data_IF_844594049268
#
_entry.id   IF_844594049268
#
_cell.length_a   1.000
_cell.length_b   1.000
_cell.length_c   1.000
_cell.angle_alpha   90.00
_cell.angle_beta   90.00
_cell.angle_gamma   90.00
#
_symmetry.space_group_name_H-M   'P 1'
#
loop_
_entity.id
_entity.type
_entity.pdbx_description
1 polymer ?
#
# COMPACT_ATOMS: atom_id res chain seq x y z
N UNK A 1 22.27 3.34 13.75
CA UNK A 1 21.06 3.01 13.89
C UNK A 1 20.51 2.86 12.80
N UNK A 2 19.90 1.38 12.46
CA UNK A 2 18.73 0.55 11.67
C UNK A 2 17.41 0.62 11.85
N UNK A 3 16.95 1.44 11.21
CA UNK A 3 14.76 1.48 11.45
C UNK A 3 14.31 0.71 10.33
N UNK A 4 13.32 0.16 10.74
CA UNK A 4 12.40 -0.66 9.59
C UNK A 4 11.08 0.58 9.42
N UNK A 5 11.17 0.65 8.11
CA UNK A 5 9.63 1.50 7.60
C UNK A 5 8.88 0.79 7.14
N UNK A 6 7.42 0.78 7.42
CA UNK A 6 6.38 -0.02 6.82
C UNK A 6 5.15 0.61 6.47
N UNK A 7 4.31 0.50 5.68
CA UNK A 7 2.51 0.38 5.65
C UNK A 7 2.28 0.27 4.59
N UNK A 8 0.92 -0.22 4.99
CA UNK A 8 -0.19 -0.36 3.99
C UNK A 8 -0.06 -2.36 4.03
N UNK A 9 0.44 -2.81 5.52
CA UNK A 9 -0.19 -3.85 5.68
C UNK A 9 -1.39 -5.19 5.79
N UNK A 10 -2.52 -4.42 5.54
CA UNK A 10 -3.85 -5.02 5.39
C UNK A 10 -3.72 -6.02 6.18
N UNK A 11 -3.51 -6.61 7.57
CA UNK A 11 -3.61 -7.91 8.22
C UNK A 11 -2.70 -8.98 7.36
N UNK A 12 -1.58 -8.70 6.93
CA UNK A 12 -0.42 -9.18 6.69
C UNK A 12 0.98 -8.89 7.09
N UNK A 13 1.37 -9.55 7.87
CA UNK A 13 3.07 -9.86 8.27
C UNK A 13 3.68 -10.98 7.27
N UNK A 14 4.15 -10.21 6.52
CA UNK A 14 5.08 -11.89 6.07
C UNK A 14 5.99 -12.06 6.70
N UNK A 15 6.47 -13.63 6.73
CA UNK A 15 7.55 -14.27 7.73
C UNK A 15 8.98 -13.20 7.16
N UNK A 16 9.02 -13.27 6.17
CA UNK A 16 10.41 -12.55 5.93
C UNK A 16 10.14 -11.10 6.54
N UNK A 17 9.69 -10.24 6.36
CA UNK A 17 8.87 -9.19 6.78
C UNK A 17 9.47 -9.06 8.33
N UNK A 18 8.86 -10.05 8.93
CA UNK A 18 9.37 -10.17 10.47
C UNK A 18 10.73 -10.46 10.56
N UNK A 19 11.10 -11.64 10.11
CA UNK A 19 12.65 -11.71 10.31
C UNK A 19 13.92 -10.68 10.11
N UNK A 20 13.08 -9.49 9.29
CA UNK A 20 14.14 -8.26 8.91
C UNK A 20 13.64 -7.62 9.97
N UNK A 21 12.47 -7.31 10.60
CA UNK A 21 11.89 -6.29 11.58
C UNK A 21 13.09 -6.99 12.73
N UNK A 22 13.36 -8.39 13.01
CA UNK A 22 14.34 -8.53 14.05
C UNK A 22 15.64 -8.02 14.12
N UNK A 23 16.49 -7.72 12.76
CA UNK A 23 17.25 -7.07 12.77
C UNK A 23 17.52 -5.13 12.83
N UNK A 24 16.20 -4.85 12.87
CA UNK A 24 16.23 -2.99 12.87
C UNK A 24 16.33 -3.27 14.43
N UNK A 25 16.57 -1.68 14.72
CA UNK A 25 17.10 -1.33 16.32
C UNK A 25 15.58 -0.40 16.45
N UNK A 26 14.73 -0.29 15.72
CA UNK A 26 13.01 0.37 15.96
C UNK A 26 12.01 0.28 14.66
N UNK A 27 11.11 0.56 14.31
CA UNK A 27 10.08 0.16 13.56
C UNK A 27 9.21 1.80 13.35
N UNK A 28 9.04 1.90 12.17
CA UNK A 28 8.04 3.03 11.61
C UNK A 28 6.79 2.13 10.71
N UNK A 29 5.84 2.82 11.42
CA UNK A 29 4.40 2.05 10.10
C UNK A 29 3.89 3.36 10.35
N UNK A 30 3.01 3.60 8.72
CA UNK A 30 2.62 4.67 7.70
C UNK A 30 0.78 4.54 8.46
N UNK A 31 0.53 3.98 8.92
CA UNK A 31 -0.70 3.35 8.97
C UNK A 31 -1.29 2.63 7.76
N UNK A 32 -3.02 2.07 7.96
CA UNK A 32 -3.19 0.63 7.33
C UNK A 32 -2.09 -0.37 7.84
N UNK A 33 -2.77 -0.60 8.96
CA UNK A 33 -1.92 -1.96 9.81
C UNK A 33 -2.87 -3.44 9.55
N UNK A 34 -4.05 -2.58 9.89
CA UNK A 34 -5.60 -3.63 9.94
C UNK A 34 -6.19 -4.44 11.05
N UNK A 35 -5.27 -4.78 12.17
CA UNK A 35 -5.84 -5.31 13.41
C UNK A 35 -4.58 -5.02 14.84
N UNK A 36 -5.38 -4.98 16.05
CA UNK A 36 -4.47 -4.53 17.01
C UNK A 36 -3.59 -6.17 17.28
N UNK A 37 -3.86 -6.97 17.02
CA UNK A 37 -2.63 -8.21 16.67
C UNK A 37 -1.87 -8.02 15.65
N UNK A 38 -1.54 -7.82 14.64
CA UNK A 38 -1.11 -7.33 13.85
C UNK A 38 0.26 -6.34 14.39
N UNK A 39 -0.58 -5.17 14.78
CA UNK A 39 0.51 -4.12 15.57
C UNK A 39 1.36 -4.82 16.77
N UNK A 40 0.59 -5.85 17.71
CA UNK A 40 1.51 -6.22 18.24
C UNK A 40 2.25 -7.26 17.69
N UNK A 41 2.27 -8.30 16.75
CA UNK A 41 3.02 -9.22 16.29
C UNK A 41 4.20 -8.12 15.57
N UNK A 42 3.68 -7.11 14.91
CA UNK A 42 5.00 -5.94 14.40
C UNK A 42 5.81 -5.31 15.86
N UNK A 43 5.05 -5.15 16.71
CA UNK A 43 5.81 -4.84 18.07
C UNK A 43 7.21 -5.90 18.27
N UNK A 44 6.66 -7.30 18.53
CA UNK A 44 7.17 -8.20 19.07
C UNK A 44 8.36 -8.29 17.85
N UNK A 45 7.78 -9.08 16.56
CA UNK A 45 9.04 -9.07 15.68
C UNK A 45 10.21 -7.97 15.52
N UNK A 46 9.65 -6.46 15.76
CA UNK A 46 10.76 -6.14 15.82
C UNK A 46 11.83 -5.92 17.92
N UNK A 47 11.10 -6.42 18.74
CA UNK A 47 11.61 -6.34 19.88
C UNK A 47 11.04 -5.90 20.77
N UNK A 48 10.28 -6.54 21.97
CA UNK A 48 9.74 -5.46 23.00
C UNK A 48 9.92 -4.69 23.38
N UNK A 49 11.17 -3.81 23.64
CA UNK A 49 12.35 -2.71 24.44
C UNK A 49 12.17 -2.06 22.38
N UNK A 50 12.16 -2.26 21.92
CA UNK A 50 12.49 -1.87 20.56
C UNK A 50 11.44 -0.71 20.16
N UNK A 51 11.97 0.94 20.16
CA UNK A 51 10.94 1.85 19.57
C UNK A 51 10.32 1.64 18.59
N UNK A 52 8.59 1.63 18.73
CA UNK A 52 7.92 1.11 17.96
C UNK A 52 7.34 2.76 17.13
N UNK A 53 6.84 3.38 16.27
CA UNK A 53 5.87 4.46 15.97
C UNK A 53 5.02 3.91 15.41
N UNK A 54 3.55 4.65 15.21
CA UNK A 54 2.32 4.07 14.55
C UNK A 54 1.49 5.19 14.41
N UNK A 55 1.24 5.60 13.14
CA UNK A 55 -0.14 6.42 13.17
C UNK A 55 -1.64 5.48 12.93
N UNK A 56 -2.42 6.38 12.80
CA UNK A 56 -3.60 5.99 12.28
C UNK A 56 -3.89 5.69 10.25
N UNK A 57 -4.09 4.60 10.20
CA UNK A 57 -4.69 4.34 8.36
C UNK A 57 -5.95 4.64 8.22
N UNK A 58 -6.64 5.06 7.39
CA UNK A 58 -8.07 4.70 6.32
C UNK A 58 -8.35 3.50 6.70
N UNK A 59 -8.00 2.66 6.75
CA UNK A 59 -8.48 1.28 7.39
C UNK A 59 -8.64 0.88 8.25
N UNK A 60 -7.77 1.64 9.22
CA UNK A 60 -7.83 1.28 10.81
C UNK A 60 -8.78 2.13 11.75
N UNK A 61 -10.05 1.04 11.60
CA UNK A 61 -11.41 1.33 12.40
C UNK A 61 -11.49 1.24 13.71
N UNK A 62 -12.25 0.85 14.86
CA UNK A 62 -12.22 1.50 16.44
C UNK A 62 -10.82 0.68 17.29
N UNK A 63 -10.99 0.14 16.70
CA UNK A 63 -9.59 -0.59 17.32
C UNK A 63 -8.34 0.03 17.55
N UNK A 64 -8.27 1.05 16.41
CA UNK A 64 -6.99 2.08 16.02
C UNK A 64 -7.76 3.64 16.69
N UNK A 65 -8.86 3.59 17.56
CA UNK A 65 -8.89 4.90 17.98
C UNK A 65 -8.09 5.57 18.85
N UNK A 66 -7.28 5.04 19.31
CA UNK A 66 -5.90 5.19 20.38
C UNK A 66 -4.89 5.81 19.49
N UNK A 67 -4.97 5.33 18.21
CA UNK A 67 -3.66 5.67 17.53
C UNK A 67 -3.98 7.02 16.91
N UNK A 68 -2.93 7.94 17.00
CA UNK A 68 -2.92 9.42 16.36
C UNK A 68 -3.03 9.22 15.27
N UNK A 69 -3.56 10.01 14.61
CA UNK A 69 -3.71 10.61 13.16
C UNK A 69 -2.17 11.04 12.28
N UNK A 70 -1.73 11.99 13.29
CA UNK A 70 -0.11 11.99 12.73
C UNK A 70 0.85 12.27 13.99
N UNK A 71 1.83 12.04 14.24
CA UNK A 71 2.96 11.94 14.99
C UNK A 71 4.29 12.31 14.58
N UNK A 72 4.89 13.41 15.53
CA UNK A 72 6.00 14.02 15.66
C UNK A 72 6.87 13.23 16.60
N UNK A 73 7.93 13.10 16.45
CA UNK A 73 9.05 12.32 17.39
C UNK A 73 10.56 12.72 16.43
N UNK A 74 11.67 12.60 17.59
CA UNK A 74 12.77 12.29 17.66
C UNK A 74 13.37 10.77 17.67
N UNK A 75 14.31 10.23 16.65
CA UNK A 75 14.81 9.21 16.97
C UNK A 75 16.46 9.55 16.10
N UNK A 76 17.36 8.67 16.91
CA UNK A 76 18.55 9.01 16.44
C UNK A 76 18.97 10.37 16.17
N UNK A 77 18.60 11.16 16.89
CA UNK A 77 19.00 12.36 16.46
C UNK A 77 17.84 13.20 15.34
N UNK A 78 17.38 12.43 14.75
CA UNK A 78 16.78 13.09 13.47
C UNK A 78 15.17 13.59 13.88
N UNK A 79 14.50 14.44 13.23
CA UNK A 79 13.23 14.59 13.73
C UNK A 79 12.21 14.17 12.27
N UNK A 80 11.46 13.31 12.72
CA UNK A 80 10.21 12.66 11.72
C UNK A 80 9.30 13.19 12.01
N UNK A 81 8.20 13.48 10.94
CA UNK A 81 6.83 13.41 11.28
C UNK A 81 6.16 12.36 10.15
N UNK A 82 5.22 11.76 11.22
CA UNK A 82 4.67 9.89 10.60
C UNK A 82 2.91 10.62 10.23
N UNK A 83 2.79 10.26 9.20
CA UNK A 83 0.96 10.66 8.95
C UNK A 83 0.94 9.22 7.49
N UNK A 84 -0.40 8.93 7.97
CA UNK A 84 -0.79 7.73 6.74
C UNK A 84 -0.84 8.69 5.48
N UNK A 85 -1.61 9.88 4.63
CA UNK A 85 -1.76 10.42 3.85
C UNK A 85 -0.77 11.58 3.92
N UNK A 86 -0.32 11.60 2.38
CA UNK A 86 0.49 13.02 2.41
C UNK A 86 -0.26 14.18 2.03
N UNK A 87 -1.58 14.36 1.98
CA UNK A 87 -2.17 15.28 1.99
C UNK A 87 -2.35 15.53 3.33
N UNK A 88 -2.64 15.43 4.18
CA UNK A 88 -2.67 15.51 5.57
C UNK A 88 -1.19 16.54 6.04
N UNK A 89 -0.29 16.68 5.36
CA UNK A 89 0.89 17.04 5.93
C UNK A 89 0.71 18.60 5.94
N UNK A 90 0.60 19.00 7.00
CA UNK A 90 0.62 20.71 7.33
C UNK A 90 1.74 21.05 6.12
N UNK A 91 1.30 22.16 5.78
CA UNK A 91 2.12 23.47 5.10
C UNK A 91 3.39 23.91 5.28
N UNK A 92 3.02 24.26 6.84
CA UNK A 92 4.02 24.71 7.57
C UNK A 92 4.44 24.29 9.16
N UNK A 93 5.48 23.22 8.57
CA UNK A 93 5.82 22.24 9.59
C UNK A 93 7.32 22.12 9.63
N UNK A 94 8.14 22.82 11.08
CA UNK A 94 9.37 23.01 11.01
C UNK A 94 9.78 22.46 11.51
N UNK A 95 11.41 22.69 11.59
CA UNK A 95 12.45 21.63 12.33
C UNK A 95 12.32 20.10 12.30
N UNK A 96 11.42 19.62 11.00
CA UNK A 96 11.34 18.14 10.49
C UNK A 96 11.98 18.05 9.25
N UNK A 97 13.16 16.84 9.76
CA UNK A 97 14.08 16.33 8.35
C UNK A 97 13.50 15.06 7.45
N UNK A 98 12.40 14.30 8.28
CA UNK A 98 12.22 12.96 7.21
C UNK A 98 10.80 13.17 7.43
N UNK A 99 9.85 13.14 6.28
CA UNK A 99 8.48 13.03 6.98
C UNK A 99 8.42 11.35 5.73
N UNK A 100 7.60 10.41 6.61
CA UNK A 100 7.01 9.30 6.28
C UNK A 100 5.45 9.35 5.90
N UNK A 101 5.07 8.69 4.69
CA UNK A 101 3.87 8.34 4.64
C UNK A 101 3.71 6.87 4.22
N UNK A 102 1.99 6.96 3.91
CA UNK A 102 1.39 5.39 3.45
C UNK A 102 0.47 5.91 1.75
N UNK A 103 -0.69 5.04 2.43
CA UNK A 103 -1.79 5.06 1.22
C UNK A 103 -1.75 5.05 0.16
N UNK A 104 -0.51 5.10 -0.73
CA UNK A 104 -0.70 5.12 -2.24
C UNK A 104 -0.03 3.17 -2.89
N UNK A 105 0.44 3.02 -1.68
CA UNK A 105 0.81 1.96 -1.88
C UNK A 105 2.21 1.52 -2.62
N UNK A 106 3.02 2.73 -2.97
CA UNK A 106 3.77 3.02 -3.99
C UNK A 106 5.28 3.82 -3.03
N UNK A 107 5.98 2.96 -3.59
CA UNK A 107 7.78 3.35 -3.13
C UNK A 107 7.93 5.14 -3.58
N UNK A 108 8.16 5.79 -3.17
CA UNK A 108 8.68 6.78 -3.16
C UNK A 108 9.62 7.49 -2.44
N UNK A 109 10.48 8.37 -2.42
CA UNK A 109 11.68 8.60 -1.57
C UNK A 109 12.12 10.05 -2.75
N UNK A 110 12.09 10.80 -2.00
CA UNK A 110 12.40 12.13 -2.88
C UNK A 110 12.59 13.38 -1.97
N UNK A 111 13.50 14.67 -1.97
CA UNK A 111 14.31 15.25 -1.29
C UNK A 111 13.71 16.57 -1.71
N UNK A 112 13.25 17.21 -0.52
CA UNK A 112 12.08 18.25 -1.25
C UNK A 112 12.46 19.22 -0.14
N UNK A 113 12.62 20.32 -0.41
CA UNK A 113 12.92 21.51 0.64
C UNK A 113 13.69 21.22 1.66
N UNK A 114 14.79 20.91 1.71
CA UNK A 114 15.58 20.31 2.74
C UNK A 114 15.66 18.74 3.35
N UNK A 115 14.31 18.16 3.07
CA UNK A 115 13.54 17.66 3.77
C UNK A 115 13.65 16.04 2.72
N UNK A 116 13.46 14.52 3.33
CA UNK A 116 13.38 13.57 2.82
C UNK A 116 11.97 13.03 3.29
N UNK A 117 10.79 12.90 1.99
CA UNK A 117 9.86 12.62 1.74
C UNK A 117 10.19 10.72 2.05
N UNK A 118 9.07 9.82 2.57
CA UNK A 118 9.18 8.70 2.03
C UNK A 118 7.93 8.20 2.17
N UNK A 119 7.54 7.43 0.92
CA UNK A 119 6.60 6.41 1.71
C UNK A 119 7.23 4.75 0.87
N UNK A 120 7.10 3.54 2.01
CA UNK A 120 7.96 2.61 1.71
C UNK A 120 7.33 1.57 0.98
N UNK A 121 5.78 1.83 0.82
CA UNK A 121 4.92 1.18 -0.16
C UNK A 121 4.22 0.17 0.36
N UNK A 122 4.12 -1.03 0.39
CA UNK A 122 3.37 -2.13 1.00
C UNK A 122 4.01 -3.18 0.80
N UNK A 123 3.92 -3.49 2.17
CA UNK A 123 4.35 -5.01 2.50
C UNK A 123 3.56 -5.95 3.12
N UNK A 124 2.16 -5.50 3.02
CA UNK A 124 1.39 -6.62 3.29
C UNK A 124 0.51 -7.07 1.75
N UNK A 125 -0.72 -7.48 1.77
CA UNK A 125 -1.43 -7.98 0.69
C UNK A 125 -0.87 -7.33 -0.65
N UNK A 126 -0.19 -8.03 -1.52
CA UNK A 126 -0.73 -7.34 -3.21
C UNK A 126 -1.58 -6.54 -3.48
N UNK A 127 -1.49 -5.34 -3.87
CA UNK A 127 -2.73 -4.56 -4.63
C UNK A 127 -1.94 -4.53 -6.15
N UNK A 128 -2.80 -4.87 -7.02
CA UNK A 128 -2.73 -4.83 -8.35
C UNK A 128 -1.47 -5.57 -8.90
N UNK A 129 -0.97 -4.64 -9.39
CA UNK A 129 0.81 -4.78 -10.09
C UNK A 129 1.93 -4.38 -9.24
N UNK A 130 1.58 -3.70 -7.68
CA UNK A 130 2.63 -3.18 -7.34
C UNK A 130 3.64 -4.27 -6.74
N UNK A 131 4.64 -3.70 -6.75
CA UNK A 131 5.79 -4.16 -5.51
C UNK A 131 5.23 -4.16 -4.53
N UNK A 132 5.94 -5.17 -3.92
CA UNK A 132 5.85 -5.43 -2.55
C UNK A 132 7.17 -4.96 -1.55
N UNK A 133 7.08 -3.88 -1.01
CA UNK A 133 8.20 -2.89 -0.60
C UNK A 133 7.85 -3.13 0.82
N UNK A 134 9.58 -1.90 1.07
CA UNK A 134 9.30 -1.77 2.70
C UNK A 134 10.72 -1.00 2.59
N UNK A 135 11.13 -0.17 3.26
CA UNK A 135 12.45 0.53 3.42
C UNK A 135 12.85 0.15 4.75
N UNK A 136 14.46 0.22 4.37
CA UNK A 136 15.60 0.54 6.18
C UNK A 136 16.09 2.10 6.10
N UNK A 137 15.54 2.84 6.95
CA UNK A 137 16.83 3.86 7.25
C UNK A 137 17.61 3.27 8.15
N UNK A 138 19.15 4.41 7.93
CA UNK A 138 20.40 4.04 8.54
C UNK A 138 20.32 6.01 8.73
N UNK A 139 21.00 5.64 10.43
CA UNK A 139 20.49 6.64 11.00
C UNK A 139 21.83 6.97 11.68
N UNK A 140 22.62 8.04 11.20
CA UNK A 140 24.17 8.33 12.13
C UNK A 140 24.47 9.74 11.96
N UNK A 141 25.36 10.59 13.00
CA UNK A 141 25.50 11.71 13.02
C UNK A 141 24.95 12.79 12.12
N UNK A 142 23.76 13.07 12.22
CA UNK A 142 22.65 13.75 11.34
C UNK A 142 22.15 13.58 10.19
N UNK A 143 22.63 12.31 9.76
CA UNK A 143 22.44 11.74 8.34
C UNK A 143 21.31 10.97 8.07
N UNK A 144 20.72 11.08 6.99
CA UNK A 144 19.98 9.84 6.69
C UNK A 144 20.39 9.14 5.43
N UNK A 145 20.38 7.47 5.65
CA UNK A 145 20.60 6.70 4.07
C UNK A 145 19.46 5.90 4.41
N UNK A 146 18.93 5.82 3.49
CA UNK A 146 17.17 5.29 2.37
C UNK A 146 17.91 3.93 2.05
N UNK A 147 17.21 2.61 2.35
CA UNK A 147 17.59 1.58 1.56
C UNK A 147 16.38 1.20 1.27
N UNK A 148 15.47 0.95 0.13
CA UNK A 148 14.88 0.33 -0.84
C UNK A 148 14.92 -1.40 -0.66
N UNK A 149 13.73 -1.91 -0.01
CA UNK A 149 13.53 -3.38 0.23
C UNK A 149 12.69 -4.06 -0.44
N UNK A 150 12.76 -5.13 -2.01
CA UNK A 150 11.48 -5.51 -2.67
C UNK A 150 11.57 -6.92 -1.98
N UNK A 151 10.49 -7.18 -2.10
CA UNK A 151 9.73 -8.09 -1.19
C UNK A 151 9.26 -9.26 -2.25
N UNK A 152 9.75 -10.11 -2.61
CA UNK A 152 9.01 -10.94 -3.89
C UNK A 152 7.73 -11.42 -3.46
N UNK A 153 6.85 -11.45 -4.42
CA UNK A 153 5.37 -11.84 -4.94
C UNK A 153 5.61 -13.64 -4.16
N UNK A 154 5.21 -14.35 -3.03
CA UNK A 154 4.85 -15.52 -2.96
C UNK A 154 4.02 -16.08 -3.96
N UNK A 155 4.04 -17.22 -4.26
CA UNK A 155 3.07 -17.43 -5.53
C UNK A 155 1.56 -17.72 -4.33
N UNK A 156 0.60 -17.76 -5.33
CA UNK A 156 -0.67 -18.00 -3.78
C UNK A 156 -0.31 -19.26 -3.95
N UNK A 157 -0.24 -20.08 -3.07
CA UNK A 157 -0.38 -21.48 -2.63
C UNK A 157 -2.12 -21.62 -2.20
N UNK A 158 -3.51 -21.78 -3.11
CA UNK A 158 -4.25 -21.90 -2.38
C UNK A 158 -5.42 -21.29 -3.87
N UNK A 159 -5.53 -22.80 -4.47
CA UNK A 159 -6.65 -22.66 -5.29
C UNK A 159 -6.92 -24.09 -6.03
N UNK A 160 -7.32 -25.59 -5.71
CA UNK A 160 -7.19 -26.75 -6.14
C UNK A 160 -7.12 -26.95 -7.12
N UNK A 161 -6.55 -27.82 -7.57
CA UNK A 161 -6.56 -28.83 -8.94
C UNK A 161 -7.78 -28.43 -9.62
N UNK A 162 -7.94 -27.79 -10.52
CA UNK A 162 -8.76 -28.27 -11.56
C UNK A 162 -7.74 -27.92 -13.05
N UNK A 163 -7.59 -28.96 -13.58
CA UNK A 163 -6.75 -29.43 -14.79
C UNK A 163 -7.29 -28.32 -16.06
N UNK A 164 -6.20 -27.71 -16.93
CA UNK A 164 -6.95 -27.39 -18.27
C UNK A 164 -5.77 -26.62 -19.07
N UNK A 165 -5.18 -27.98 -19.06
CA UNK A 165 -3.68 -27.41 -20.58
C UNK A 165 -4.75 -26.33 -21.66
N UNK A 166 -4.28 -25.10 -21.95
CA UNK A 166 -3.73 -24.43 -23.37
C UNK A 166 -3.42 -23.21 -22.87
N UNK A 167 -2.05 -23.37 -24.06
CA UNK A 167 -1.91 -22.01 -23.71
C UNK A 167 -2.58 -21.59 -25.13
N UNK A 168 -2.84 -19.74 -25.19
CA UNK A 168 -3.45 -19.47 -26.60
C UNK A 168 -3.52 -18.18 -26.00
N UNK A 169 -2.62 -16.91 -26.47
CA UNK A 169 -1.97 -15.87 -26.73
C UNK A 169 -2.42 -14.65 -25.72
N UNK A 170 -1.61 -14.05 -25.17
CA UNK A 170 -1.16 -12.55 -24.62
C UNK A 170 -1.40 -11.64 -25.41
N UNK A 171 -2.87 -11.17 -25.80
CA UNK A 171 -2.99 -9.78 -26.42
C UNK A 171 -3.62 -8.38 -25.55
N UNK A 172 -2.95 -7.74 -25.16
CA UNK A 172 -2.25 -6.37 -24.91
C UNK A 172 -3.30 -5.59 -25.59
N UNK A 173 -4.71 -5.71 -24.82
CA UNK A 173 -6.05 -5.12 -24.99
C UNK A 173 -5.55 -3.69 -24.63
N UNK A 174 -4.77 -2.57 -25.00
CA UNK A 174 -4.80 -0.83 -24.78
C UNK A 174 -6.26 -0.75 -24.87
N UNK A 175 -6.98 -0.10 -23.51
CA UNK A 175 -8.67 0.73 -23.68
C UNK A 175 -8.28 1.99 -23.55
N UNK A 176 -8.47 3.15 -24.29
CA UNK A 176 -8.37 4.25 -24.41
C UNK A 176 -8.84 5.37 -23.50
N UNK A 177 -8.16 5.79 -22.88
CA UNK A 177 -8.52 6.55 -21.53
C UNK A 177 -10.44 7.46 -21.74
N UNK A 178 -10.33 7.81 -22.82
CA UNK A 178 -11.89 8.12 -22.94
C UNK A 178 -12.74 7.55 -22.87
N UNK A 179 -12.71 5.92 -22.56
CA UNK A 179 -13.57 4.61 -22.39
C UNK A 179 -13.66 3.90 -21.16
N UNK A 180 -12.79 4.34 -20.13
CA UNK A 180 -12.89 3.58 -19.36
C UNK A 180 -13.78 4.25 -18.19
N UNK A 181 -14.15 5.42 -18.04
CA UNK A 181 -15.00 5.75 -17.00
C UNK A 181 -16.23 5.10 -17.25
N UNK A 182 -16.59 5.04 -18.89
CA UNK A 182 -18.19 4.20 -19.26
C UNK A 182 -18.33 3.13 -19.09
N UNK A 183 -16.75 2.61 -19.44
CA UNK A 183 -16.33 1.02 -18.86
C UNK A 183 -16.66 0.38 -17.63
N UNK A 184 -16.05 1.34 -16.74
CA UNK A 184 -16.17 1.32 -15.33
C UNK A 184 -17.89 1.55 -14.56
N UNK A 185 -18.61 2.55 -15.22
CA UNK A 185 -20.06 2.21 -15.06
C UNK A 185 -20.96 1.67 -15.87
N UNK A 186 -20.47 0.84 -16.53
CA UNK A 186 -20.91 -0.02 -17.29
C UNK A 186 -20.94 -1.80 -16.64
N UNK A 187 -19.50 -1.73 -16.02
CA UNK A 187 -19.47 -3.08 -14.67
C UNK A 187 -20.28 -2.49 -13.23
N UNK A 188 -20.58 -1.67 -13.27
CA UNK A 188 -21.09 -1.36 -12.40
C UNK A 188 -22.52 -1.15 -12.60
N UNK A 189 -23.23 -0.95 -13.33
CA UNK A 189 -25.07 -1.51 -13.34
C UNK A 189 -24.89 -2.94 -14.13
N UNK A 190 -24.12 -3.94 -14.18
CA UNK A 190 -23.84 -5.16 -14.40
C UNK A 190 -23.85 -5.77 -13.51
N UNK A 191 -22.87 -5.18 -12.35
CA UNK A 191 -22.57 -5.77 -11.04
C UNK A 191 -23.92 -5.92 -10.26
N UNK A 192 -24.56 -4.53 -10.34
CA UNK A 192 -26.16 -4.37 -9.74
C UNK A 192 -26.98 -5.13 -10.03
N UNK A 193 -26.74 -5.61 -11.59
CA UNK A 193 -28.22 -6.54 -11.89
C UNK A 193 -27.67 -8.21 -11.50
N UNK A 194 -26.47 -8.30 -10.91
CA UNK A 194 -25.89 -9.81 -9.88
C UNK A 194 -25.33 -10.67 -10.93
N UNK A 195 -24.43 -9.64 -12.11
CA UNK A 195 -23.84 -10.49 -12.73
C UNK A 195 -22.67 -11.06 -12.06
N UNK A 196 -21.69 -12.28 -12.90
CA UNK A 196 -20.80 -12.38 -12.52
C UNK A 196 -19.87 -12.21 -13.27
N UNK A 197 -18.46 -11.67 -12.80
CA UNK A 197 -17.39 -11.26 -13.37
C UNK A 197 -16.88 -11.97 -14.75
N UNK A 198 -17.06 -13.04 -14.59
CA UNK A 198 -16.29 -14.17 -15.91
C UNK A 198 -17.71 -13.34 -17.63
N UNK A 199 -18.97 -13.12 -16.69
CA UNK A 199 -20.01 -13.00 -17.38
C UNK A 199 -19.71 -10.97 -18.20
N UNK A 200 -19.22 -10.43 -17.47
CA UNK A 200 -18.88 -9.12 -17.34
C UNK A 200 -17.97 -8.56 -18.32
N UNK A 201 -16.88 -9.08 -18.06
CA UNK A 201 -15.49 -9.41 -19.08
C UNK A 201 -16.02 -9.67 -20.49
N UNK A 202 -16.27 -10.94 -20.60
CA UNK A 202 -17.50 -11.62 -22.18
C UNK A 202 -18.31 -10.27 -22.21
N UNK A 203 -19.06 -10.00 -21.99
CA UNK A 203 -19.87 -9.63 -22.78
C UNK A 203 -19.39 -7.78 -22.92
N UNK A 204 -18.61 -7.08 -22.24
CA UNK A 204 -18.19 -6.12 -22.00
C UNK A 204 -16.24 -6.29 -23.00
N UNK A 205 -16.36 -7.11 -23.59
CA UNK A 205 -14.89 -7.37 -24.34
C UNK A 205 -13.42 -6.87 -22.80
N UNK A 206 -13.75 -7.04 -21.67
CA UNK A 206 -12.48 -6.40 -20.99
C UNK A 206 -12.04 -7.80 -20.46
N UNK A 207 -10.77 -7.15 -19.97
CA UNK A 207 -10.17 -7.93 -18.99
C UNK A 207 -10.54 -8.44 -17.86
N UNK A 208 -10.36 -9.33 -17.68
CA UNK A 208 -11.19 -10.54 -16.28
C UNK A 208 -10.20 -9.79 -15.13
N UNK A 209 -9.46 -9.65 -15.02
CA UNK A 209 -8.67 -8.84 -13.97
C UNK A 209 -9.22 -7.39 -13.95
N UNK A 210 -9.55 -6.49 -14.48
CA UNK A 210 -9.72 -5.44 -14.58
C UNK A 210 -11.28 -5.42 -14.16
N UNK A 211 -12.19 -6.38 -14.11
CA UNK A 211 -13.24 -6.68 -13.83
C UNK A 211 -13.72 -6.74 -12.95
N UNK A 212 -12.93 -7.99 -12.28
CA UNK A 212 -12.57 -8.16 -10.92
C UNK A 212 -12.01 -7.03 -10.00
N UNK A 213 -11.47 -6.25 -10.38
CA UNK A 213 -10.58 -5.40 -9.54
C UNK A 213 -11.62 -4.15 -8.91
N UNK A 214 -12.46 -3.70 -10.24
CA UNK A 214 -13.54 -2.56 -9.79
C UNK A 214 -14.24 -2.73 -9.21
N UNK A 215 -15.03 -4.26 -9.59
CA UNK A 215 -16.16 -5.02 -8.66
C UNK A 215 -15.43 -5.23 -7.31
N UNK A 216 -14.04 -6.13 -7.09
CA UNK A 216 -13.57 -5.88 -5.54
C UNK A 216 -13.48 -4.03 -4.90
N UNK A 217 -12.81 -3.51 -5.64
CA UNK A 217 -12.64 -1.88 -5.03
C UNK A 217 -14.40 -0.94 -4.50
N UNK A 218 -15.20 -1.85 -5.09
CA UNK A 218 -16.58 -1.10 -5.12
C UNK A 218 -17.73 -2.02 -4.12
N UNK A 219 -16.98 -3.17 -3.98
CA UNK A 219 -17.38 -4.13 -2.77
C UNK A 219 -16.64 -3.58 -1.28
N UNK A 220 -15.71 -3.49 -1.28
CA UNK A 220 -14.79 -2.78 -0.12
C UNK A 220 -15.04 -1.34 -0.17
N UNK A 221 -15.64 -0.10 -0.54
CA UNK A 221 -15.63 0.58 -0.63
C UNK A 221 -17.10 1.13 -1.00
N UNK A 222 -18.07 1.22 -0.30
CA UNK A 222 -19.83 0.96 -1.16
C UNK A 222 -20.08 2.33 -1.11
N UNK A 223 -20.38 2.79 -2.24
CA UNK A 223 -20.67 4.11 -2.46
C UNK A 223 -19.52 5.30 -3.30
N UNK A 224 -18.46 4.68 -3.55
CA UNK A 224 -17.52 5.03 -4.40
C UNK A 224 -17.75 5.13 -6.09
N UNK A 225 -17.70 6.49 -6.79
CA UNK A 225 -17.87 6.22 -7.64
C UNK A 225 -16.81 6.49 -8.98
N UNK A 226 -17.48 5.91 -10.12
CA UNK A 226 -16.43 5.82 -11.41
C UNK A 226 -15.46 6.35 -11.40
N UNK A 227 -15.55 7.79 -11.07
CA UNK A 227 -13.94 8.88 -11.07
C UNK A 227 -13.80 8.08 -9.38
N UNK A 228 -13.88 7.67 -8.85
CA UNK A 228 -12.94 7.83 -7.81
C UNK A 228 -12.56 6.51 -8.03
N UNK A 229 -13.11 5.64 -8.38
CA UNK A 229 -11.86 4.11 -8.84
C UNK A 229 -11.18 4.78 -10.07
N UNK A 230 -11.47 5.63 -11.10
CA UNK A 230 -10.37 6.07 -11.78
C UNK A 230 -9.43 6.59 -11.93
N UNK A 231 -9.25 7.32 -10.06
CA UNK A 231 -8.24 7.91 -9.42
C UNK A 231 -7.27 7.27 -9.29
N UNK A 232 -8.03 6.04 -8.43
CA UNK A 232 -7.17 4.45 -7.68
C UNK A 232 -6.48 3.63 -8.96
N UNK A 233 -6.95 3.82 -10.22
CA UNK A 233 -6.46 3.42 -11.70
C UNK A 233 -5.75 3.85 -12.10
N UNK A 234 -5.58 5.19 -12.44
CA UNK A 234 -4.92 5.72 -12.89
C UNK A 234 -3.57 6.36 -12.65
N UNK A 235 -3.48 6.29 -11.23
CA UNK A 235 -2.58 6.53 -10.27
C UNK A 235 -1.09 5.23 -10.79
N UNK A 236 -2.42 4.04 -10.92
CA UNK A 236 -1.40 3.02 -11.15
C UNK A 236 -0.80 2.78 -12.42
N UNK A 237 -1.59 3.24 -13.49
CA UNK A 237 -1.12 3.29 -15.14
C UNK A 237 0.64 4.49 -15.43
N UNK A 238 0.27 5.76 -14.27
CA UNK A 238 1.34 6.33 -15.05
C UNK A 238 2.52 6.17 -14.19
N UNK A 239 2.80 5.08 -13.66
CA UNK A 239 4.01 4.55 -13.06
C UNK A 239 4.40 3.27 -13.80
N UNK A 240 3.87 2.94 -14.95
CA UNK A 240 4.36 1.69 -15.92
C UNK A 240 4.51 2.24 -17.11
N UNK A 241 5.79 2.41 -17.38
CA UNK A 241 6.86 2.64 -18.44
C UNK A 241 8.38 2.92 -17.89
N UNK A 242 9.13 1.73 -17.54
CA UNK A 242 10.29 1.38 -18.20
C UNK A 242 10.06 -0.30 -17.90
#
# INVERSE_FOLDING_TARGET
MKVAVLSDTHNLLRPQVAALLGTCDAVIHAGDIGSLQLMDAVREAAGQEAPAFFVRGNNDGEWAEGLPESLCFTLGGISFFLVHKKKDVPEKLEGIQVIVHGHSHKYMQEEKSGRLWLNPGSCGKRRFNQEITMAFLYLGKGHVQVERVDLPAEPVSGRGKRDLDKREDEKDCRIPEDNLLSAIEGIFRRMDRGWKIERISREMKLDAGFVEQVCRIRVTHPGVSAEGIMDKIEVNRQTGAR
#
